data_IF_751933778612
#
_entry.id   IF_751933778612
#
_cell.length_a   1.000
_cell.length_b   1.000
_cell.length_c   1.000
_cell.angle_alpha   90.00
_cell.angle_beta   90.00
_cell.angle_gamma   90.00
#
_symmetry.space_group_name_H-M   'P 1'
#
loop_
_entity.id
_entity.type
_entity.pdbx_description
1 polymer ?
#
# COMPACT_ATOMS: atom_id res chain seq x y z
N UNK A 1 57.19 -85.23 -25.04
CA UNK A 1 57.44 -84.27 -25.32
C UNK A 1 56.98 -83.07 -26.16
N UNK A 2 55.73 -82.40 -25.40
CA UNK A 2 55.70 -81.05 -25.72
C UNK A 2 54.89 -80.52 -24.39
N UNK A 3 55.43 -78.94 -23.81
CA UNK A 3 55.32 -78.07 -23.06
C UNK A 3 53.93 -77.23 -23.36
N UNK A 4 53.08 -77.33 -22.66
CA UNK A 4 52.27 -76.13 -22.79
C UNK A 4 52.28 -75.08 -21.90
N UNK A 5 52.99 -73.85 -22.17
CA UNK A 5 52.95 -72.83 -20.83
C UNK A 5 51.16 -71.73 -21.42
N UNK A 6 50.82 -71.71 -20.14
CA UNK A 6 49.78 -70.80 -20.25
C UNK A 6 49.96 -69.30 -19.37
N UNK A 7 50.44 -68.40 -20.39
CA UNK A 7 50.94 -66.91 -19.73
C UNK A 7 49.54 -66.54 -18.58
N UNK A 8 49.57 -66.10 -17.55
CA UNK A 8 48.79 -65.72 -16.65
C UNK A 8 49.05 -63.72 -16.37
N UNK A 9 49.77 -63.25 -17.24
CA UNK A 9 49.51 -62.17 -16.86
C UNK A 9 49.26 -60.82 -17.42
N UNK A 10 48.29 -60.91 -18.18
CA UNK A 10 47.38 -59.40 -18.81
C UNK A 10 46.10 -59.01 -18.63
N UNK A 11 45.66 -60.29 -17.48
CA UNK A 11 44.80 -59.35 -16.38
C UNK A 11 44.60 -58.44 -15.30
N UNK A 12 45.72 -58.27 -14.83
CA UNK A 12 45.87 -57.59 -13.40
C UNK A 12 46.05 -55.89 -13.93
N UNK A 13 46.92 -55.85 -15.22
CA UNK A 13 46.53 -54.39 -15.76
C UNK A 13 45.55 -53.58 -16.15
N UNK A 14 44.28 -54.26 -16.63
CA UNK A 14 43.37 -53.81 -17.27
C UNK A 14 42.31 -53.46 -16.07
N UNK A 15 42.11 -53.96 -14.70
CA UNK A 15 41.52 -54.31 -13.86
C UNK A 15 42.04 -53.59 -12.63
N UNK A 16 43.35 -53.11 -12.49
CA UNK A 16 44.01 -51.66 -11.85
C UNK A 16 43.48 -50.36 -12.66
N UNK A 17 44.00 -50.48 -13.98
CA UNK A 17 43.67 -48.75 -14.40
C UNK A 17 42.05 -48.33 -14.36
N UNK A 18 40.80 -49.76 -14.65
CA UNK A 18 39.48 -49.32 -14.51
C UNK A 18 39.22 -48.49 -12.63
N UNK A 19 39.82 -49.33 -12.00
CA UNK A 19 39.64 -48.42 -10.47
C UNK A 19 40.07 -47.34 -10.24
N UNK A 20 41.62 -47.51 -10.61
CA UNK A 20 41.93 -45.89 -10.43
C UNK A 20 41.07 -44.89 -11.20
N UNK A 21 40.13 -45.06 -12.33
CA UNK A 21 39.76 -44.26 -13.33
C UNK A 21 38.26 -43.82 -12.21
N UNK A 22 37.98 -44.76 -11.84
CA UNK A 22 36.27 -44.42 -10.86
C UNK A 22 36.36 -43.88 -9.85
N UNK A 23 37.71 -44.30 -8.91
CA UNK A 23 38.15 -43.34 -7.99
C UNK A 23 38.56 -42.39 -7.68
N UNK A 24 39.36 -41.58 -9.25
CA UNK A 24 39.58 -40.06 -9.38
C UNK A 24 37.54 -39.56 -9.94
N UNK A 25 36.96 -40.26 -10.77
CA UNK A 25 35.71 -39.83 -11.15
C UNK A 25 34.93 -39.29 -9.96
N UNK A 26 34.82 -40.41 -8.64
CA UNK A 26 34.56 -40.33 -7.34
C UNK A 26 35.19 -39.15 -6.53
N UNK A 27 36.38 -38.93 -6.57
CA UNK A 27 36.63 -38.05 -5.88
C UNK A 27 36.58 -36.47 -6.27
N UNK A 28 36.47 -36.46 -7.81
CA UNK A 28 35.78 -35.26 -8.70
C UNK A 28 34.37 -34.68 -8.12
N UNK A 29 33.88 -35.45 -7.82
CA UNK A 29 32.45 -35.80 -7.44
C UNK A 29 31.87 -35.83 -6.18
N UNK A 30 32.60 -35.81 -5.25
CA UNK A 30 33.01 -35.20 -3.79
C UNK A 30 32.86 -34.10 -3.30
N UNK A 31 34.03 -33.50 -4.50
CA UNK A 31 34.69 -31.97 -4.14
C UNK A 31 32.93 -31.84 -4.89
N UNK A 32 31.89 -30.73 -4.10
CA UNK A 32 30.81 -29.49 -4.83
C UNK A 32 32.13 -28.46 -5.94
N UNK A 33 31.51 -28.49 -6.51
CA UNK A 33 32.46 -27.25 -7.58
C UNK A 33 32.47 -26.43 -6.64
N UNK A 34 33.34 -25.83 -6.33
CA UNK A 34 34.17 -24.32 -5.29
C UNK A 34 34.06 -23.66 -6.78
N UNK A 35 32.46 -22.55 -7.10
CA UNK A 35 32.20 -21.83 -7.71
C UNK A 35 33.45 -20.80 -6.86
N UNK A 36 34.41 -20.18 -7.60
CA UNK A 36 34.98 -19.47 -7.26
C UNK A 36 34.21 -18.26 -7.02
N UNK A 37 34.58 -17.44 -5.74
CA UNK A 37 33.75 -15.87 -5.81
C UNK A 37 33.93 -15.24 -7.19
N UNK A 38 32.47 -15.17 -8.02
CA UNK A 38 33.13 -14.48 -9.05
C UNK A 38 34.22 -12.86 -8.98
N UNK A 39 34.70 -12.47 -9.55
CA UNK A 39 35.89 -11.44 -9.91
C UNK A 39 35.12 -10.60 -10.44
N UNK A 40 34.58 -9.56 -9.70
CA UNK A 40 33.73 -8.58 -10.06
C UNK A 40 34.23 -7.38 -10.03
N UNK A 41 35.18 -7.47 -9.81
CA UNK A 41 36.11 -6.40 -9.63
C UNK A 41 36.70 -5.47 -11.72
N UNK A 42 36.50 -6.35 -12.32
CA UNK A 42 36.65 -5.60 -13.75
C UNK A 42 35.68 -5.56 -14.61
N UNK A 43 34.34 -5.69 -13.87
CA UNK A 43 33.06 -5.50 -14.80
C UNK A 43 32.63 -3.69 -15.03
N UNK A 44 32.65 -3.61 -16.34
CA UNK A 44 32.37 -2.22 -16.44
C UNK A 44 31.06 -1.44 -15.17
N UNK A 45 29.96 -2.31 -15.26
CA UNK A 45 29.44 -1.86 -14.23
C UNK A 45 29.03 -2.69 -12.70
N UNK A 46 29.18 -1.73 -11.48
CA UNK A 46 29.09 -2.13 -11.02
C UNK A 46 28.06 -1.51 -9.66
N UNK A 47 27.49 -2.50 -8.49
CA UNK A 47 26.49 -2.08 -7.73
C UNK A 47 27.11 -2.57 -6.40
N UNK A 48 27.02 -1.79 -4.98
CA UNK A 48 27.16 -2.52 -3.94
C UNK A 48 26.16 -2.41 -3.17
N UNK A 49 25.87 -3.60 -2.76
CA UNK A 49 24.84 -4.05 -1.92
C UNK A 49 24.61 -3.39 -0.55
N UNK A 50 23.30 -3.69 0.42
CA UNK A 50 23.45 -3.32 1.88
C UNK A 50 24.14 -3.75 2.59
N UNK A 51 24.66 -4.84 1.93
CA UNK A 51 25.43 -5.66 3.04
C UNK A 51 27.14 -5.66 2.41
N UNK A 52 27.48 -4.07 1.23
CA UNK A 52 28.55 -4.10 1.22
C UNK A 52 28.95 -5.20 0.20
N UNK A 53 28.30 -6.12 -0.51
CA UNK A 53 28.76 -7.32 -1.27
C UNK A 53 28.85 -6.78 -2.94
N UNK A 54 29.70 -6.83 -3.51
CA UNK A 54 30.18 -5.93 -4.94
C UNK A 54 29.11 -6.81 -6.11
N UNK A 55 28.49 -6.55 -6.71
CA UNK A 55 27.89 -7.14 -8.15
C UNK A 55 28.35 -6.63 -9.48
N UNK A 56 28.97 -7.17 -10.31
CA UNK A 56 29.51 -6.68 -11.71
C UNK A 56 28.55 -6.97 -12.53
N UNK A 57 28.56 -6.16 -13.20
CA UNK A 57 27.19 -6.49 -14.97
C UNK A 57 28.16 -5.89 -15.32
N UNK A 58 28.08 -6.32 -17.26
CA UNK A 58 28.35 -5.67 -18.56
C UNK A 58 28.03 -4.22 -18.70
N UNK A 59 26.63 -4.37 -18.28
CA UNK A 59 25.92 -2.81 -18.47
C UNK A 59 24.55 -2.96 -17.00
N UNK A 60 23.66 -1.85 -17.06
CA UNK A 60 23.04 -2.01 -15.61
C UNK A 60 22.10 -2.96 -15.93
N UNK A 61 21.34 -4.29 -15.35
CA UNK A 61 20.63 -5.44 -15.03
C UNK A 61 19.06 -4.89 -16.08
N UNK A 62 18.89 -5.65 -17.13
CA UNK A 62 17.91 -5.20 -17.53
C UNK A 62 16.84 -6.31 -17.63
N UNK A 63 17.00 -7.57 -17.37
CA UNK A 63 16.18 -8.90 -16.32
C UNK A 63 16.49 -9.18 -14.89
N UNK A 64 15.18 -8.34 -14.40
CA UNK A 64 15.15 -8.34 -13.18
C UNK A 64 13.78 -9.22 -12.70
N UNK A 65 14.30 -10.06 -11.36
CA UNK A 65 13.35 -10.48 -10.50
C UNK A 65 13.29 -9.77 -9.32
N UNK A 66 11.86 -9.75 -8.91
CA UNK A 66 11.69 -9.40 -6.97
C UNK A 66 11.07 -10.47 -6.10
N UNK A 67 12.21 -10.74 -5.75
CA UNK A 67 11.52 -10.98 -4.38
C UNK A 67 11.45 -10.98 -3.40
N UNK A 68 11.54 -9.54 -3.13
CA UNK A 68 11.01 -8.32 -2.03
C UNK A 68 10.59 -7.42 -2.69
N UNK A 69 9.25 -6.37 -1.42
CA UNK A 69 8.20 -5.85 -2.11
C UNK A 69 8.94 -4.29 -2.29
N UNK A 70 10.09 -4.39 -2.80
CA UNK A 70 10.59 -3.32 -3.32
C UNK A 70 10.71 -2.94 -4.91
N UNK A 71 9.77 -3.63 -5.51
CA UNK A 71 9.32 -3.04 -6.77
C UNK A 71 8.73 -1.49 -7.11
N UNK A 72 7.59 -1.42 -6.46
CA UNK A 72 7.39 0.12 -6.79
C UNK A 72 8.45 0.97 -6.14
N UNK A 73 9.67 0.92 -5.67
CA UNK A 73 10.60 1.33 -5.90
C UNK A 73 11.31 1.46 -6.73
N UNK A 74 11.46 0.86 -7.48
CA UNK A 74 12.47 0.48 -8.65
C UNK A 74 11.60 1.28 -9.81
N UNK A 75 10.07 0.64 -9.76
CA UNK A 75 8.97 1.45 -11.09
C UNK A 75 9.18 3.05 -11.30
N UNK A 76 9.12 3.21 -9.59
CA UNK A 76 9.09 5.05 -9.96
C UNK A 76 10.18 5.66 -10.03
N UNK A 77 11.57 4.68 -10.29
CA UNK A 77 12.77 5.67 -10.62
C UNK A 77 13.11 5.46 -11.91
N UNK A 78 12.66 3.89 -12.26
CA UNK A 78 13.06 3.35 -13.80
C UNK A 78 12.06 3.82 -14.62
N UNK A 79 10.75 4.72 -14.45
CA UNK A 79 9.59 4.73 -14.92
C UNK A 79 8.99 3.49 -15.93
N UNK A 80 9.51 2.28 -15.89
CA UNK A 80 8.82 1.29 -16.68
C UNK A 80 8.65 -0.26 -15.54
N UNK A 81 8.09 -0.77 -16.61
CA UNK A 81 8.27 -2.69 -15.72
C UNK A 81 8.80 -3.29 -17.05
N UNK A 82 9.41 -2.61 -18.22
CA UNK A 82 10.23 -3.35 -19.01
C UNK A 82 11.28 -4.56 -18.71
N UNK A 83 11.83 -3.92 -17.66
CA UNK A 83 13.00 -4.57 -17.42
C UNK A 83 12.69 -5.66 -15.80
N UNK A 84 11.28 -6.20 -15.83
CA UNK A 84 11.03 -6.58 -15.15
C UNK A 84 10.67 -8.50 -15.42
N UNK A 85 11.41 -9.24 -15.22
CA UNK A 85 10.65 -10.48 -15.46
C UNK A 85 10.04 -11.98 -14.69
N UNK A 86 9.63 -11.31 -13.48
CA UNK A 86 8.70 -11.86 -12.59
C UNK A 86 9.45 -11.55 -11.40
N UNK A 87 8.10 -12.19 -10.37
CA UNK A 87 8.02 -12.07 -8.81
C UNK A 87 8.01 -12.49 -8.20
N UNK A 88 8.49 -12.85 -6.98
CA UNK A 88 7.14 -13.60 -5.76
C UNK A 88 6.04 -12.58 -5.39
N UNK A 89 5.45 -13.54 -4.50
CA UNK A 89 3.78 -12.93 -3.78
C UNK A 89 4.51 -11.64 -3.46
N UNK A 90 5.68 -11.88 -2.31
CA UNK A 90 5.75 -10.86 -1.56
C UNK A 90 6.50 -9.70 -2.46
N UNK A 91 7.20 -9.76 -3.41
CA UNK A 91 7.88 -8.75 -4.84
C UNK A 91 6.83 -8.22 -5.53
N UNK A 92 5.58 -8.86 -5.43
CA UNK A 92 4.65 -8.37 -5.95
C UNK A 92 3.88 -7.04 -5.11
N UNK A 93 3.49 -7.82 -3.97
CA UNK A 93 2.53 -7.53 -3.02
C UNK A 93 2.64 -5.83 -2.28
N UNK A 94 3.72 -5.04 -3.33
CA UNK A 94 3.73 -3.59 -3.03
C UNK A 94 2.90 -2.67 -3.92
N UNK A 95 2.05 -3.62 -5.28
CA UNK A 95 1.77 -3.06 -6.44
C UNK A 95 0.25 -2.25 -5.96
N UNK A 96 -0.59 -3.16 -5.23
CA UNK A 96 -2.01 -2.94 -5.27
C UNK A 96 -2.32 -1.66 -4.51
N UNK A 97 -1.13 -1.11 -3.75
CA UNK A 97 -1.22 0.45 -3.17
C UNK A 97 -1.17 1.27 -4.39
N UNK A 98 -2.21 2.27 -3.73
CA UNK A 98 -2.34 3.35 -4.33
C UNK A 98 -2.18 3.56 -5.93
N UNK A 99 -2.80 2.66 -6.37
CA UNK A 99 -2.87 2.86 -7.97
C UNK A 99 -1.87 2.55 -8.90
N UNK A 100 -0.51 1.73 -8.03
CA UNK A 100 0.94 1.07 -9.03
C UNK A 100 -0.05 0.25 -10.19
N UNK A 101 -0.35 -0.79 -9.61
CA UNK A 101 -1.38 -1.54 -10.85
C UNK A 101 -1.89 -0.82 -11.76
N UNK A 102 -2.58 0.41 -11.69
CA UNK A 102 -2.72 1.24 -12.86
C UNK A 102 -1.87 1.67 -13.51
N UNK A 103 -0.88 2.43 -12.89
CA UNK A 103 0.31 3.18 -13.09
C UNK A 103 0.97 2.16 -13.74
N UNK A 104 1.42 0.95 -13.80
CA UNK A 104 2.70 0.06 -13.66
C UNK A 104 1.67 -0.89 -14.52
N UNK A 105 0.59 -1.57 -15.46
CA UNK A 105 -0.27 -2.65 -16.10
C UNK A 105 0.89 -3.80 -16.13
N UNK A 106 1.62 -3.03 -16.78
CA UNK A 106 2.91 -4.38 -16.81
C UNK A 106 3.41 -4.86 -15.42
N UNK A 107 4.11 -4.48 -14.50
CA UNK A 107 4.16 -4.79 -13.43
C UNK A 107 3.60 -5.75 -12.61
N UNK A 108 1.95 -5.47 -13.09
CA UNK A 108 1.05 -6.32 -12.19
C UNK A 108 0.88 -7.68 -13.06
N UNK A 109 1.44 -7.51 -14.24
CA UNK A 109 1.27 -8.85 -15.43
C UNK A 109 2.86 -9.47 -14.98
N UNK A 110 3.56 -9.08 -14.11
CA UNK A 110 4.92 -9.49 -14.33
C UNK A 110 4.67 -11.66 -13.50
N UNK A 111 5.64 -12.81 -14.30
CA UNK A 111 4.71 -13.55 -13.69
C UNK A 111 5.21 -13.91 -12.38
N UNK A 112 4.14 -14.39 -11.29
CA UNK A 112 4.38 -14.93 -10.27
C UNK A 112 4.79 -16.45 -10.27
N UNK A 113 5.92 -16.46 -9.84
CA UNK A 113 7.14 -17.23 -9.07
C UNK A 113 7.30 -17.49 -7.91
N UNK A 114 6.36 -18.62 -7.24
CA UNK A 114 6.84 -18.63 -5.86
C UNK A 114 5.99 -18.17 -4.93
N UNK A 115 5.87 -17.99 -3.66
CA UNK A 115 4.86 -17.64 -2.37
C UNK A 115 5.74 -16.21 -1.89
N UNK A 116 5.21 -16.01 -0.76
CA UNK A 116 5.55 -14.97 0.30
C UNK A 116 6.53 -15.08 1.23
N UNK A 117 6.50 -16.60 1.40
CA UNK A 117 8.37 -17.05 2.01
C UNK A 117 9.21 -17.37 1.02
N UNK A 118 9.21 -18.20 -0.15
CA UNK A 118 10.20 -18.35 -0.46
C UNK A 118 9.67 -18.04 -2.28
N UNK A 119 10.39 -17.87 -3.03
CA UNK A 119 10.31 -17.91 -4.41
C UNK A 119 10.61 -19.73 -4.98
N UNK A 120 9.92 -19.71 -6.11
CA UNK A 120 10.35 -20.85 -7.01
C UNK A 120 11.42 -20.79 -7.69
N UNK A 121 12.54 -21.41 -6.60
CA UNK A 121 14.25 -21.23 -7.70
C UNK A 121 14.19 -21.82 -8.90
N UNK A 122 14.15 -22.95 -9.28
CA UNK A 122 13.81 -24.11 -10.51
C UNK A 122 13.30 -22.31 -11.61
N UNK A 123 12.15 -21.90 -11.06
CA UNK A 123 11.30 -21.05 -11.97
C UNK A 123 12.00 -19.84 -12.47
N UNK A 124 12.45 -18.99 -11.21
CA UNK A 124 13.24 -18.32 -11.42
C UNK A 124 14.31 -18.27 -12.24
N UNK A 125 15.06 -19.53 -11.96
CA UNK A 125 16.48 -19.81 -12.98
C UNK A 125 16.07 -19.77 -14.59
N UNK A 126 14.99 -21.13 -15.11
CA UNK A 126 13.92 -20.58 -16.15
C UNK A 126 13.91 -19.09 -16.96
N UNK A 127 13.38 -18.07 -15.48
CA UNK A 127 13.40 -16.78 -16.09
C UNK A 127 14.54 -15.90 -16.97
N UNK A 128 15.48 -16.51 -16.46
CA UNK A 128 17.27 -15.90 -16.96
C UNK A 128 17.21 -14.55 -16.41
N UNK A 129 17.08 -14.31 -15.33
CA UNK A 129 17.45 -12.93 -14.61
C UNK A 129 19.05 -12.51 -14.24
N UNK A 130 19.15 -11.07 -15.19
CA UNK A 130 20.63 -10.68 -14.17
C UNK A 130 20.95 -10.28 -13.03
N UNK A 131 19.66 -10.08 -12.64
CA UNK A 131 19.79 -9.80 -10.67
C UNK A 131 18.22 -10.35 -10.29
N UNK A 132 18.67 -10.81 -8.75
CA UNK A 132 17.44 -10.97 -8.33
C UNK A 132 17.41 -9.82 -6.89
N UNK A 133 16.09 -9.00 -6.93
CA UNK A 133 15.99 -7.88 -6.04
C UNK A 133 15.85 -8.09 -5.10
N UNK A 134 16.23 -8.80 -3.37
CA UNK A 134 15.69 -9.53 -2.51
C UNK A 134 15.90 -9.03 -0.84
N UNK A 135 15.33 -9.67 -0.20
CA UNK A 135 15.60 -9.09 1.00
C UNK A 135 16.85 -10.22 1.79
N UNK A 136 17.80 -9.76 2.57
CA UNK A 136 19.41 -10.16 2.86
C UNK A 136 18.74 -11.60 3.87
N UNK A 137 17.65 -11.42 4.86
CA UNK A 137 17.21 -13.08 5.04
C UNK A 137 16.70 -14.15 4.09
N UNK A 138 17.16 -13.50 2.74
CA UNK A 138 16.43 -14.91 1.30
C UNK A 138 17.74 -15.21 1.03
N UNK A 139 18.87 -14.76 0.80
CA UNK A 139 20.40 -14.85 0.26
C UNK A 139 20.21 -16.09 0.43
N UNK A 140 20.43 -17.23 1.54
CA UNK A 140 20.56 -18.58 1.71
C UNK A 140 19.70 -19.56 1.59
N UNK A 141 18.70 -19.02 0.95
CA UNK A 141 17.64 -19.86 -0.04
C UNK A 141 17.91 -19.31 -1.15
N UNK A 142 18.28 -18.26 -2.14
CA UNK A 142 18.05 -18.19 -3.32
C UNK A 142 19.65 -17.92 -3.94
N UNK A 143 20.62 -17.79 -3.23
CA UNK A 143 21.91 -17.73 -4.01
C UNK A 143 22.33 -18.55 -4.19
N UNK A 144 22.39 -20.24 -3.33
CA UNK A 144 22.40 -21.33 -3.75
C UNK A 144 22.66 -21.84 -4.94
N UNK A 145 23.95 -22.04 -5.76
CA UNK A 145 24.44 -22.68 -7.12
C UNK A 145 23.24 -21.68 -8.43
N UNK A 146 23.45 -20.51 -7.77
CA UNK A 146 22.48 -19.30 -9.14
C UNK A 146 23.69 -18.89 -10.21
N UNK A 147 23.09 -18.85 -11.42
CA UNK A 147 23.83 -18.06 -12.21
C UNK A 147 23.81 -16.18 -12.49
N UNK A 148 22.63 -16.07 -11.53
CA UNK A 148 22.28 -14.51 -11.22
C UNK A 148 23.20 -13.75 -10.25
N UNK A 149 22.70 -12.29 -9.91
CA UNK A 149 23.44 -11.72 -9.28
C UNK A 149 21.95 -11.49 -7.65
N UNK A 150 22.15 -11.96 -6.88
CA UNK A 150 21.72 -11.93 -5.86
C UNK A 150 21.73 -10.19 -5.46
N UNK A 151 21.09 -9.53 -5.64
CA UNK A 151 21.43 -7.78 -4.62
C UNK A 151 20.79 -7.84 -3.10
N UNK A 152 21.04 -7.47 -2.34
CA UNK A 152 20.36 -7.64 -1.17
C UNK A 152 20.23 -6.59 -0.39
N UNK A 153 18.61 -6.34 0.19
CA UNK A 153 18.30 -5.15 0.56
C UNK A 153 18.56 -5.50 1.97
N UNK A 154 18.41 -4.38 2.93
CA UNK A 154 18.08 -4.33 4.67
C UNK A 154 17.39 -3.26 5.04
N UNK A 155 17.03 -3.80 5.93
CA UNK A 155 16.11 -2.68 6.93
C UNK A 155 16.58 -2.46 8.47
N UNK A 156 16.91 -1.73 8.73
CA UNK A 156 17.23 -1.00 10.69
C UNK A 156 16.73 0.29 10.23
N UNK A 157 16.54 -0.18 11.92
CA UNK A 157 15.81 1.03 12.64
C UNK A 157 17.22 2.47 13.03
N UNK A 158 16.74 3.21 13.05
CA UNK A 158 15.58 4.13 12.32
C UNK A 158 15.50 3.74 10.73
N UNK A 159 13.98 3.65 10.53
CA UNK A 159 13.69 2.89 9.22
C UNK A 159 13.74 4.19 8.38
N UNK A 160 13.51 5.30 8.40
CA UNK A 160 13.61 6.54 7.18
C UNK A 160 15.11 6.29 6.39
N UNK A 161 16.38 6.84 7.86
CA UNK A 161 17.83 6.46 7.25
C UNK A 161 17.73 5.12 5.91
N UNK A 162 17.44 3.75 6.94
CA UNK A 162 17.38 2.95 6.06
C UNK A 162 17.02 2.41 5.31
N UNK A 163 16.14 3.24 4.60
CA UNK A 163 14.78 3.08 3.30
C UNK A 163 15.24 3.86 2.37
N UNK A 164 15.65 5.21 2.68
CA UNK A 164 16.92 5.95 1.89
C UNK A 164 18.02 5.67 1.31
N UNK A 165 18.51 4.90 2.20
CA UNK A 165 19.82 4.02 1.65
C UNK A 165 19.25 3.19 0.42
N UNK A 166 18.10 2.00 1.01
CA UNK A 166 17.46 1.42 -0.71
C UNK A 166 17.01 2.25 -1.64
N UNK A 167 16.35 3.55 -1.32
CA UNK A 167 16.06 4.05 -2.96
C UNK A 167 17.57 4.45 -3.36
N UNK A 168 18.46 4.93 -3.26
CA UNK A 168 19.83 4.97 -3.85
C UNK A 168 20.63 3.83 -4.29
N UNK A 169 20.64 2.72 -3.57
CA UNK A 169 20.77 1.56 -3.89
C UNK A 169 19.62 1.06 -5.23
N UNK A 170 18.58 1.80 -5.32
CA UNK A 170 17.58 1.23 -6.18
C UNK A 170 17.61 2.25 -7.49
N UNK A 171 18.02 3.35 -7.33
CA UNK A 171 19.00 4.42 -7.98
C UNK A 171 19.63 3.94 -8.66
N UNK A 172 20.75 3.82 -8.61
CA UNK A 172 22.27 3.01 -8.78
C UNK A 172 21.74 1.29 -9.71
N UNK A 173 20.86 0.59 -9.64
CA UNK A 173 20.15 -0.18 -10.26
C UNK A 173 19.08 -0.02 -11.29
N UNK A 174 18.32 1.29 -11.09
CA UNK A 174 17.89 1.64 -12.60
C UNK A 174 18.25 2.39 -13.29
N UNK A 175 19.36 3.18 -13.18
CA UNK A 175 20.05 3.78 -13.98
C UNK A 175 19.46 5.12 -13.68
N UNK A 176 19.05 5.75 -12.43
CA UNK A 176 18.04 6.80 -12.32
C UNK A 176 18.41 7.81 -10.99
N UNK A 177 19.64 7.73 -10.98
CA UNK A 177 20.67 8.29 -9.97
C UNK A 177 20.44 10.15 -9.76
N UNK A 178 20.01 10.63 -10.81
CA UNK A 178 19.61 12.16 -10.70
C UNK A 178 18.49 12.79 -10.28
N UNK A 179 17.39 11.64 -11.23
CA UNK A 179 15.68 11.52 -10.27
C UNK A 179 15.54 11.12 -8.99
N UNK A 180 16.56 9.90 -8.43
CA UNK A 180 17.01 10.13 -7.16
C UNK A 180 17.21 10.90 -6.14
N UNK A 181 18.20 11.99 -7.06
CA UNK A 181 18.28 12.72 -5.64
C UNK A 181 17.24 13.88 -5.45
N UNK A 182 17.04 14.32 -7.09
CA UNK A 182 15.77 15.27 -7.18
C UNK A 182 14.73 14.99 -6.08
N UNK A 183 14.16 14.06 -6.18
CA UNK A 183 12.86 13.30 -5.36
C UNK A 183 13.63 13.41 -4.02
N UNK A 184 14.84 12.90 -3.46
CA UNK A 184 15.64 13.24 -2.16
C UNK A 184 15.32 14.71 -1.83
N UNK A 185 15.94 15.61 -2.60
CA UNK A 185 16.02 17.49 -2.07
C UNK A 185 14.44 17.50 -2.01
N UNK A 186 13.34 17.41 -3.09
CA UNK A 186 11.77 17.44 -2.77
C UNK A 186 11.43 16.92 -1.01
N UNK A 187 12.00 15.44 -0.82
CA UNK A 187 12.03 15.14 0.05
C UNK A 187 12.06 15.94 1.50
N UNK A 188 13.20 16.26 1.88
CA UNK A 188 14.34 16.89 2.31
C UNK A 188 13.19 18.34 2.97
N UNK A 189 13.02 19.08 1.97
CA UNK A 189 12.16 20.27 1.66
C UNK A 189 10.59 20.09 2.16
N UNK A 190 9.93 19.69 1.43
CA UNK A 190 8.32 19.33 2.50
C UNK A 190 8.49 18.91 3.86
N UNK A 191 9.30 17.73 4.30
CA UNK A 191 9.39 17.09 5.80
C UNK A 191 9.86 18.22 6.27
N UNK A 192 10.84 19.03 6.16
CA UNK A 192 10.96 20.37 6.84
C UNK A 192 9.85 21.06 7.13
N UNK A 193 9.03 21.30 6.04
CA UNK A 193 8.35 22.35 6.07
C UNK A 193 7.25 21.38 6.98
N UNK A 194 6.80 20.86 6.93
CA UNK A 194 5.77 20.02 7.61
C UNK A 194 6.09 20.15 9.07
N UNK A 195 7.90 19.91 9.10
CA UNK A 195 7.99 20.04 10.96
C UNK A 195 7.95 21.38 11.38
N UNK A 196 8.26 22.78 10.71
CA UNK A 196 7.86 23.59 10.94
C UNK A 196 6.70 23.68 11.34
N UNK A 197 5.51 23.42 10.37
CA UNK A 197 4.33 24.20 10.67
C UNK A 197 3.38 23.11 12.14
N UNK A 198 4.03 22.22 12.80
CA UNK A 198 3.44 21.59 13.65
C UNK A 198 4.21 21.29 14.83
N UNK A 199 5.77 22.73 14.74
CA UNK A 199 6.73 22.63 15.76
C UNK A 199 6.31 23.53 17.12
N UNK A 200 4.96 24.33 17.17
CA UNK A 200 4.76 25.01 18.32
C UNK A 200 3.19 23.85 18.79
N UNK A 201 2.85 22.78 18.16
CA UNK A 201 1.47 22.34 18.56
C UNK A 201 1.76 21.47 19.13
N UNK A 202 0.78 21.22 20.56
CA UNK A 202 0.86 20.35 21.16
C UNK A 202 0.81 18.94 20.97
N UNK A 203 1.07 18.50 21.91
CA UNK A 203 2.28 16.98 21.95
C UNK A 203 1.07 15.90 21.91
N UNK A 204 0.85 15.22 21.09
CA UNK A 204 -0.52 14.04 20.64
C UNK A 204 0.27 12.98 21.18
N UNK A 205 -0.64 11.94 22.00
CA UNK A 205 -0.48 10.48 22.12
C UNK A 205 -0.79 9.69 21.21
N UNK A 206 -0.49 8.67 20.74
CA UNK A 206 -0.96 7.88 19.36
C UNK A 206 -0.74 6.24 20.05
N UNK A 207 -1.94 5.66 19.41
CA UNK A 207 -1.96 4.34 19.48
C UNK A 207 -1.74 3.52 17.96
N UNK A 208 -1.24 2.93 17.51
CA UNK A 208 -1.05 2.21 16.57
C UNK A 208 -1.43 0.91 16.59
N UNK A 209 -2.20 0.31 16.17
CA UNK A 209 -2.90 -0.93 16.01
C UNK A 209 -2.25 -1.25 14.10
N UNK A 210 -1.56 -2.31 14.39
CA UNK A 210 -1.77 -3.18 12.95
C UNK A 210 -3.21 -4.23 13.03
N UNK A 211 -3.31 -4.51 11.83
CA UNK A 211 -4.03 -5.69 11.20
C UNK A 211 -3.57 -6.29 9.88
N UNK A 212 -4.00 -7.42 9.80
CA UNK A 212 -3.72 -8.46 8.51
C UNK A 212 -4.95 -9.17 8.54
N UNK A 213 -5.06 -9.89 7.50
CA UNK A 213 -6.15 -11.13 7.55
C UNK A 213 -6.23 -12.06 8.77
N UNK A 214 -5.01 -12.27 8.96
CA UNK A 214 -4.65 -13.26 10.04
C UNK A 214 -4.88 -12.85 11.53
N UNK A 215 -4.18 -11.70 11.82
CA UNK A 215 -4.32 -11.30 13.04
C UNK A 215 -4.46 -9.51 13.36
N UNK A 216 -4.59 -9.05 14.46
CA UNK A 216 -4.17 -7.84 14.75
C UNK A 216 -3.26 -7.54 15.80
N UNK A 217 -2.13 -6.56 16.15
CA UNK A 217 -1.58 -6.37 17.41
C UNK A 217 -1.12 -4.74 17.83
N UNK A 218 -0.75 -4.98 18.49
CA UNK A 218 -0.15 -3.02 19.04
C UNK A 218 1.50 -2.90 18.01
N UNK A 219 1.47 -1.45 17.64
CA UNK A 219 2.87 -1.10 16.61
C UNK A 219 3.14 -1.02 17.98
N UNK A 220 4.48 -1.84 17.91
CA UNK A 220 5.46 -0.97 19.20
C UNK A 220 6.94 -0.04 18.39
N UNK A 221 8.00 0.14 18.97
CA UNK A 221 8.92 1.07 19.02
C UNK A 221 9.63 0.73 17.55
N UNK A 222 9.50 0.05 17.04
CA UNK A 222 9.83 -0.32 15.36
C UNK A 222 8.80 -0.18 13.94
N UNK A 223 7.93 0.52 14.70
CA UNK A 223 6.54 0.50 13.65
C UNK A 223 7.66 1.86 12.77
N UNK A 224 7.07 1.28 11.28
CA UNK A 224 7.76 2.34 10.09
C UNK A 224 6.56 3.56 10.45
N UNK A 225 5.15 4.01 10.74
CA UNK A 225 4.96 5.20 10.99
C UNK A 225 5.43 6.17 12.18
N UNK A 226 6.28 5.50 13.00
CA UNK A 226 6.91 6.23 14.49
C UNK A 226 7.79 7.48 14.14
N UNK A 227 8.45 7.07 13.24
CA UNK A 227 9.52 8.01 12.78
C UNK A 227 8.63 9.44 12.40
N UNK A 228 7.45 8.79 11.54
CA UNK A 228 6.65 9.92 11.34
C UNK A 228 5.70 10.81 11.77
N UNK A 229 5.24 10.14 13.16
CA UNK A 229 5.15 10.55 14.10
C UNK A 229 5.19 11.57 14.89
N UNK A 230 6.78 11.22 15.10
CA UNK A 230 7.84 12.10 15.74
C UNK A 230 8.16 13.28 14.80
N UNK A 231 8.23 13.27 13.85
CA UNK A 231 8.11 14.56 12.80
C UNK A 231 6.99 15.24 12.98
N UNK A 232 5.57 14.80 13.01
CA UNK A 232 4.37 15.81 13.26
C UNK A 232 4.19 15.94 14.90
N UNK A 233 5.19 15.78 16.06
CA UNK A 233 5.03 16.41 16.92
C UNK A 233 4.20 15.28 18.08
N UNK A 234 4.03 13.88 17.29
CA UNK A 234 3.46 13.04 18.14
C UNK A 234 4.05 12.13 18.32
N UNK A 235 3.63 11.01 19.61
CA UNK A 235 4.25 9.67 20.42
C UNK A 235 3.67 8.98 20.22
N UNK A 236 4.15 7.46 19.95
CA UNK A 236 3.38 6.33 20.17
C UNK A 236 3.17 5.51 21.51
N UNK A 237 2.57 5.43 22.45
CA UNK A 237 2.14 4.88 23.68
C UNK A 237 2.94 3.56 23.46
N UNK A 238 2.84 2.98 22.74
CA UNK A 238 3.55 1.65 23.02
C UNK A 238 5.03 1.45 22.13
N UNK A 239 5.81 2.67 22.19
CA UNK A 239 6.79 3.29 21.77
C UNK A 239 8.16 2.13 22.98
N UNK A 240 7.88 2.27 24.05
CA UNK A 240 8.91 1.34 24.59
C UNK A 240 8.38 -0.17 25.50
N UNK A 241 7.12 -0.65 24.97
CA UNK A 241 6.83 -2.20 24.51
C UNK A 241 7.39 -2.90 23.78
N UNK A 242 7.43 -4.30 23.79
CA UNK A 242 7.31 -4.94 22.11
C UNK A 242 7.29 -5.01 20.84
N UNK A 243 8.22 -5.11 19.65
CA UNK A 243 8.29 -5.03 18.55
C UNK A 243 6.53 -5.17 18.03
N UNK A 244 5.86 -6.17 18.25
CA UNK A 244 4.75 -6.61 17.88
C UNK A 244 4.27 -7.18 19.72
N UNK A 245 2.90 -6.66 19.99
CA UNK A 245 2.63 -6.79 21.28
C UNK A 245 1.14 -6.99 21.37
N UNK A 246 0.33 -8.15 21.93
CA UNK A 246 -0.78 -8.40 22.36
C UNK A 246 -0.85 -7.88 23.06
N UNK A 247 -1.59 -5.97 23.61
CA UNK A 247 -1.56 -5.31 24.49
C UNK A 247 -3.37 -6.00 24.75
N UNK A 248 -3.82 -6.18 26.07
CA UNK A 248 -4.89 -6.37 26.05
C UNK A 248 -5.55 -4.50 26.48
N UNK A 249 -6.90 -4.53 26.37
CA UNK A 249 -7.46 -3.54 26.05
C UNK A 249 -7.14 -2.96 27.75
N UNK A 250 -7.33 -3.48 28.72
CA UNK A 250 -6.69 -3.00 29.77
C UNK A 250 -5.46 -2.10 30.00
N UNK A 251 -4.82 -2.78 29.16
CA UNK A 251 -3.48 -2.07 29.20
C UNK A 251 -3.47 -0.77 28.10
N UNK A 252 -3.97 -0.73 26.85
CA UNK A 252 -4.35 -0.04 26.25
C UNK A 252 -4.92 0.90 27.43
N UNK A 253 -6.11 0.52 28.37
CA UNK A 253 -6.59 1.73 28.99
C UNK A 253 -5.77 2.90 30.05
N UNK A 254 -4.79 1.96 30.14
CA UNK A 254 -4.19 2.88 31.04
C UNK A 254 -3.06 3.42 30.89
N UNK A 255 -2.81 3.42 29.08
CA UNK A 255 -2.07 4.12 28.28
C UNK A 255 -3.03 5.41 27.67
N UNK A 256 -3.99 5.35 27.84
CA UNK A 256 -5.14 6.15 27.36
C UNK A 256 -4.49 6.92 25.90
N UNK A 257 -4.72 6.81 25.02
CA UNK A 257 -4.11 7.30 23.89
C UNK A 257 -5.00 9.01 23.39
N UNK A 258 -4.61 9.36 22.83
CA UNK A 258 -5.41 10.54 22.28
C UNK A 258 -6.07 10.45 21.04
N UNK A 259 -5.43 9.47 20.51
CA UNK A 259 -5.75 9.03 19.36
C UNK A 259 -5.82 7.35 19.08
N UNK A 260 -6.29 6.55 18.03
CA UNK A 260 -5.76 5.42 17.35
C UNK A 260 -5.70 5.35 16.06
N UNK A 261 -4.64 5.08 15.41
CA UNK A 261 -4.47 4.84 14.25
C UNK A 261 -4.17 3.70 13.55
N UNK A 262 -5.27 2.84 12.45
CA UNK A 262 -4.93 1.68 11.93
C UNK A 262 -4.71 1.21 10.87
N UNK A 263 -3.29 0.21 10.79
CA UNK A 263 -2.56 -0.03 9.81
C UNK A 263 -2.97 -1.36 9.53
N UNK A 264 -3.70 -1.51 8.22
CA UNK A 264 -3.78 -2.54 7.69
C UNK A 264 -5.04 -2.94 6.24
N UNK A 265 -4.98 -3.61 5.79
CA UNK A 265 -6.22 -3.47 4.39
C UNK A 265 -7.29 -3.35 5.09
N UNK A 266 -8.29 -3.30 3.44
CA UNK A 266 -9.87 -2.83 3.83
C UNK A 266 -10.36 -3.96 4.66
N UNK A 267 -11.30 -3.79 5.37
CA UNK A 267 -12.20 -4.81 6.62
C UNK A 267 -11.65 -5.27 7.07
N UNK A 268 -10.36 -4.93 7.75
CA UNK A 268 -9.50 -5.30 8.83
C UNK A 268 -9.39 -3.90 9.80
N UNK A 269 -10.29 -4.28 10.89
CA UNK A 269 -10.38 -3.44 12.17
C UNK A 269 -10.58 -1.88 11.84
N UNK A 270 -11.39 -1.70 11.14
CA UNK A 270 -11.54 -0.61 10.79
C UNK A 270 -12.40 0.21 12.05
N UNK A 271 -12.46 1.94 11.67
CA UNK A 271 -12.73 2.99 12.65
C UNK A 271 -14.20 2.31 13.31
N UNK A 272 -15.18 2.09 12.25
CA UNK A 272 -16.59 1.86 12.46
C UNK A 272 -16.55 0.66 14.18
N UNK A 273 -15.23 -0.48 13.87
CA UNK A 273 -15.47 -1.71 14.73
C UNK A 273 -15.27 -1.18 16.14
N UNK A 274 -14.09 -0.28 16.48
CA UNK A 274 -13.94 0.20 17.56
C UNK A 274 -14.71 1.07 18.46
N UNK A 275 -15.80 2.15 17.09
CA UNK A 275 -16.56 2.86 17.73
C UNK A 275 -18.25 1.72 18.16
N UNK A 276 -18.18 0.92 17.60
CA UNK A 276 -19.84 0.11 17.78
C UNK A 276 -19.11 -1.00 18.75
N UNK A 277 -18.18 -1.46 19.39
CA UNK A 277 -17.99 -2.27 20.29
C UNK A 277 -17.79 -1.44 22.07
N UNK A 278 -18.25 -2.11 22.13
CA UNK A 278 -18.62 -0.99 24.26
C UNK A 278 -17.97 -1.12 24.76
N UNK A 279 -16.69 -2.52 24.61
CA UNK A 279 -15.05 -2.55 25.44
C UNK A 279 -14.74 -1.33 25.16
N UNK A 280 -14.42 -1.01 24.02
CA UNK A 280 -13.24 0.19 23.37
C UNK A 280 -13.77 1.99 24.15
N UNK A 281 -15.40 1.58 24.41
CA UNK A 281 -15.75 3.12 24.75
C UNK A 281 -14.89 3.90 25.85
N UNK A 282 -14.43 2.63 26.89
CA UNK A 282 -13.60 3.10 27.96
C UNK A 282 -12.24 3.72 27.91
N UNK A 283 -11.40 3.93 26.21
CA UNK A 283 -10.79 5.19 26.05
C UNK A 283 -11.56 5.95 25.70
N UNK A 284 -10.23 7.17 25.88
CA UNK A 284 -10.95 8.80 25.10
C UNK A 284 -11.04 9.15 23.94
N UNK A 285 -9.74 8.58 22.73
CA UNK A 285 -9.97 8.49 21.74
C UNK A 285 -11.36 7.88 21.00
N UNK A 286 -11.72 6.35 21.44
CA UNK A 286 -13.05 6.03 20.83
C UNK A 286 -14.21 6.66 21.33
N UNK A 287 -14.24 7.68 22.28
CA UNK A 287 -15.76 7.97 22.82
C UNK A 287 -15.41 9.47 22.34
N UNK A 288 -14.26 10.24 21.71
CA UNK A 288 -13.96 11.14 20.56
C UNK A 288 -14.18 10.89 19.59
N UNK A 289 -14.54 10.17 18.55
CA UNK A 289 -14.20 9.40 17.85
C UNK A 289 -13.17 9.65 17.04
N UNK A 290 -11.33 9.70 17.52
CA UNK A 290 -10.39 9.95 16.96
C UNK A 290 -9.76 8.54 16.94
N UNK A 291 -10.56 7.44 16.01
CA UNK A 291 -10.35 6.22 15.74
C UNK A 291 -10.00 6.46 13.92
N UNK A 292 -8.45 6.21 13.31
CA UNK A 292 -8.35 6.91 11.91
C UNK A 292 -8.16 5.86 11.36
N UNK A 293 -8.30 5.47 10.49
CA UNK A 293 -7.64 4.28 8.63
C UNK A 293 -6.24 5.17 8.49
N UNK A 294 -5.04 5.08 8.67
CA UNK A 294 -4.47 5.44 7.49
C UNK A 294 -4.14 5.13 5.86
N UNK A 295 -3.95 6.18 5.02
CA UNK A 295 -4.23 5.77 3.99
C UNK A 295 -3.22 4.94 3.34
N UNK A 296 -3.20 4.62 2.41
CA UNK A 296 -2.47 3.22 1.90
C UNK A 296 -1.41 3.91 0.78
N UNK A 297 -0.39 4.24 1.42
CA UNK A 297 0.45 4.74 0.34
C UNK A 297 1.68 3.39 -0.24
N UNK A 298 2.32 3.57 -1.31
CA UNK A 298 3.27 2.85 -1.59
C UNK A 298 4.23 2.42 -0.28
N UNK A 299 4.89 1.17 -0.21
CA UNK A 299 6.14 1.22 1.04
C UNK A 299 7.29 1.23 0.16
N UNK A 300 8.28 1.51 1.07
CA UNK A 300 9.76 2.04 0.59
C UNK A 300 10.00 2.66 -1.06
N UNK A 301 8.75 3.50 -0.91
CA UNK A 301 9.23 5.12 -2.11
C UNK A 301 9.27 6.16 -1.17
N UNK A 302 9.87 6.05 0.19
CA UNK A 302 9.76 7.45 1.25
C UNK A 302 10.23 8.58 0.39
N UNK A 303 11.08 9.01 -0.02
CA UNK A 303 10.77 10.16 -0.53
C UNK A 303 9.63 10.89 -1.65
N UNK A 304 8.96 10.02 -1.81
CA UNK A 304 7.26 10.26 -2.69
C UNK A 304 6.89 10.62 -1.67
N UNK A 305 6.05 9.52 -1.03
CA UNK A 305 4.76 9.16 -0.36
C UNK A 305 4.49 9.51 1.23
N UNK A 306 6.11 9.75 1.66
CA UNK A 306 6.30 9.92 3.06
C UNK A 306 5.87 11.51 3.24
N UNK A 307 6.07 12.63 2.74
CA UNK A 307 5.97 14.18 2.90
C UNK A 307 3.74 13.92 2.87
N UNK A 308 3.47 13.01 2.10
CA UNK A 308 1.91 12.71 1.94
C UNK A 308 1.55 12.39 3.40
N UNK A 309 2.08 11.52 3.93
CA UNK A 309 1.46 10.86 4.87
C UNK A 309 2.08 11.57 6.15
N UNK A 310 2.44 12.32 5.80
CA UNK A 310 3.09 13.15 7.14
C UNK A 310 2.26 14.44 7.35
N UNK A 311 1.60 14.97 6.02
CA UNK A 311 0.64 15.74 5.78
C UNK A 311 -0.67 15.41 6.22
N UNK A 312 -0.51 14.27 6.18
CA UNK A 312 -2.29 13.60 6.60
C UNK A 312 -2.21 13.58 8.30
N UNK A 313 -0.63 12.91 8.61
CA UNK A 313 -0.59 12.76 10.17
C UNK A 313 -0.79 14.04 10.48
N UNK A 314 -0.32 15.16 10.28
CA UNK A 314 0.02 15.95 11.24
C UNK A 314 -1.87 17.01 10.75
N UNK A 315 -2.43 16.93 9.77
CA UNK A 315 -3.77 17.68 9.97
C UNK A 315 -4.94 16.83 10.76
N UNK A 316 -4.34 15.83 11.19
CA UNK A 316 -5.33 14.41 12.02
C UNK A 316 -4.88 14.85 13.17
N UNK A 317 -3.84 15.05 13.52
CA UNK A 317 -3.34 15.05 14.67
C UNK A 317 -3.40 16.61 15.50
N UNK A 318 -3.28 17.18 14.82
CA UNK A 318 -3.25 18.89 15.02
C UNK A 318 -4.47 19.79 14.41
N UNK A 319 -5.56 19.09 14.58
CA UNK A 319 -6.45 20.19 13.27
C UNK A 319 -6.63 21.39 13.74
N UNK A 320 -6.10 22.00 14.56
CA UNK A 320 -5.93 23.68 14.40
C UNK A 320 -5.05 23.89 13.14
N UNK A 321 -4.14 23.37 12.91
CA UNK A 321 -3.14 23.82 11.87
C UNK A 321 -3.83 23.88 10.31
N UNK A 322 -3.44 24.40 9.95
CA UNK A 322 -4.71 25.44 8.72
C UNK A 322 -4.28 24.16 7.43
N UNK A 323 -5.04 24.50 6.34
CA UNK A 323 -5.31 23.07 5.77
C UNK A 323 -4.93 23.39 4.50
N UNK A 324 -3.62 23.12 3.89
CA UNK A 324 -2.77 23.19 2.49
C UNK A 324 -3.28 22.48 1.58
N UNK A 325 -4.62 21.88 1.20
CA UNK A 325 -5.17 21.03 0.36
C UNK A 325 -4.59 19.64 -0.16
N UNK A 326 -4.79 18.57 1.15
CA UNK A 326 -4.07 17.75 1.00
C UNK A 326 -4.30 16.92 -0.54
N UNK A 327 -5.54 17.17 -0.92
CA UNK A 327 -6.37 16.24 -2.12
C UNK A 327 -5.52 16.74 -3.73
N UNK A 328 -5.22 18.05 -3.56
CA UNK A 328 -4.26 18.93 -4.48
C UNK A 328 -2.84 18.74 -4.53
N UNK A 329 -2.54 18.56 -3.19
CA UNK A 329 -1.05 17.86 -2.91
C UNK A 329 -0.78 16.54 -3.89
N UNK A 330 -1.85 16.00 -3.55
CA UNK A 330 -1.92 14.15 -3.67
C UNK A 330 -1.67 14.23 -5.36
N UNK A 331 -2.53 14.49 -6.38
CA UNK A 331 -2.61 14.73 -7.29
C UNK A 331 -1.32 15.33 -8.17
N UNK A 332 -0.88 16.47 -7.41
CA UNK A 332 0.33 17.12 -8.01
C UNK A 332 1.42 16.09 -7.95
N UNK A 333 1.75 15.43 -6.82
CA UNK A 333 2.84 14.67 -6.65
C UNK A 333 2.78 13.17 -7.75
N UNK A 334 1.69 12.91 -7.84
CA UNK A 334 1.22 11.90 -8.67
C UNK A 334 1.52 12.18 -10.28
N UNK A 335 0.84 13.46 -10.68
CA UNK A 335 1.23 13.82 -12.10
C UNK A 335 3.01 14.46 -12.37
N UNK A 336 3.44 14.86 -11.05
CA UNK A 336 4.65 15.02 -11.27
C UNK A 336 5.78 13.58 -11.65
N UNK A 337 5.02 12.62 -11.15
CA UNK A 337 5.94 11.73 -10.95
C UNK A 337 5.75 10.26 -11.98
N UNK A 338 4.91 10.31 -11.47
CA UNK A 338 3.94 9.25 -12.87
C UNK A 338 3.30 9.82 -14.58
N UNK A 339 3.64 11.22 -14.34
CA UNK A 339 2.28 11.57 -15.17
C UNK A 339 0.47 11.06 -15.07
N UNK A 340 0.32 10.49 -14.17
CA UNK A 340 -0.90 10.20 -13.23
C UNK A 340 -2.02 11.33 -12.85
N UNK A 341 -2.99 11.39 -13.15
CA UNK A 341 -3.60 11.92 -12.13
C UNK A 341 -4.58 11.82 -11.52
N UNK A 342 -4.65 10.85 -10.42
CA UNK A 342 -6.02 10.99 -9.36
C UNK A 342 -7.39 11.70 -9.68
N UNK A 343 -8.37 10.91 -10.14
CA UNK A 343 -9.83 11.67 -10.17
C UNK A 343 -9.76 11.54 -8.78
N UNK A 344 -11.18 12.36 -8.26
CA UNK A 344 -11.74 12.18 -6.87
C UNK A 344 -12.45 11.03 -6.17
N UNK A 345 -12.63 9.94 -6.55
CA UNK A 345 -12.85 8.26 -6.20
C UNK A 345 -11.66 7.95 -5.72
N UNK A 346 -10.45 8.15 -6.92
CA UNK A 346 -9.36 7.51 -6.44
C UNK A 346 -8.51 8.44 -5.08
N UNK A 347 -8.83 9.70 -5.15
CA UNK A 347 -8.42 10.43 -3.45
C UNK A 347 -9.35 9.82 -2.69
N UNK A 348 -10.69 9.24 -2.56
CA UNK A 348 -11.90 9.05 -1.91
C UNK A 348 -11.10 7.43 -1.24
N UNK A 349 -10.65 6.39 -2.36
CA UNK A 349 -9.95 5.52 -2.03
C UNK A 349 -8.66 5.30 -0.80
N UNK A 350 -7.69 6.07 -1.74
CA UNK A 350 -6.46 6.20 -1.06
C UNK A 350 -6.51 6.79 0.40
N UNK A 351 -7.45 8.41 0.28
CA UNK A 351 -7.45 8.77 1.81
C UNK A 351 -8.70 7.69 2.61
N UNK A 352 -8.54 6.51 2.32
CA UNK A 352 -10.03 6.23 3.41
C UNK A 352 -11.30 6.51 3.69
N UNK A 353 -11.94 7.56 2.65
CA UNK A 353 -12.96 8.14 3.42
C UNK A 353 -13.95 7.58 3.97
N UNK A 354 -14.47 6.28 2.91
CA UNK A 354 -15.51 5.61 3.29
C UNK A 354 -15.32 5.37 4.96
N UNK A 355 -14.28 4.52 5.52
CA UNK A 355 -13.92 4.29 6.19
C UNK A 355 -13.60 5.15 7.57
N UNK A 356 -13.32 6.06 7.35
CA UNK A 356 -13.13 7.19 8.05
C UNK A 356 -14.33 8.39 8.28
N UNK A 357 -15.29 7.45 7.69
CA UNK A 357 -16.38 8.72 7.62
C UNK A 357 -17.14 8.86 9.03
N UNK A 358 -17.11 8.32 9.93
CA UNK A 358 -17.52 8.49 11.28
C UNK A 358 -16.50 8.84 12.15
N UNK A 359 -15.62 9.31 11.93
CA UNK A 359 -13.52 9.98 12.59
C UNK A 359 -13.85 11.29 12.93
N UNK A 360 -13.55 11.99 13.72
CA UNK A 360 -13.70 13.15 14.34
C UNK A 360 -12.64 14.17 13.41
N UNK A 361 -13.42 14.86 12.71
CA UNK A 361 -13.00 15.99 11.73
C UNK A 361 -12.21 15.87 10.14
N UNK A 362 -12.45 14.12 10.04
CA UNK A 362 -12.19 13.63 8.75
C UNK A 362 -13.22 14.21 7.70
N UNK A 363 -13.95 15.03 7.76
CA UNK A 363 -15.25 15.56 6.94
C UNK A 363 -13.89 17.11 5.73
N UNK A 364 -12.67 16.92 6.78
CA UNK A 364 -12.24 18.09 5.87
C UNK A 364 -10.85 17.33 4.89
N UNK A 365 -11.20 16.34 4.43
CA UNK A 365 -10.83 15.31 3.08
C UNK A 365 -11.89 15.40 2.55
N UNK A 366 -13.04 15.32 2.64
CA UNK A 366 -13.91 15.55 1.36
C UNK A 366 -13.76 16.40 0.27
N UNK A 367 -14.40 15.93 -0.89
CA UNK A 367 -14.39 17.27 -2.30
C UNK A 367 -14.82 18.35 -1.71
N UNK A 368 -13.80 19.52 -2.43
CA UNK A 368 -14.34 20.94 -2.17
C UNK A 368 -15.43 21.47 -2.21
N UNK A 369 -17.03 21.17 -2.82
CA UNK A 369 -17.92 21.12 -2.97
C UNK A 369 -18.93 20.49 -1.53
N UNK A 370 -18.41 19.30 -1.81
CA UNK A 370 -18.85 18.85 -0.22
C UNK A 370 -18.67 19.83 1.03
N UNK A 371 -17.06 19.66 1.10
CA UNK A 371 -17.15 20.72 2.66
C UNK A 371 -17.38 21.98 2.87
N UNK A 372 -17.81 22.59 1.16
CA UNK A 372 -18.63 24.16 1.44
C UNK A 372 -20.20 23.95 1.84
N UNK A 373 -20.70 22.70 1.34
CA UNK A 373 -21.79 22.27 1.84
C UNK A 373 -22.19 21.80 3.35
N UNK A 374 -21.10 20.95 3.89
CA UNK A 374 -21.06 21.14 5.00
C UNK A 374 -20.64 21.96 6.22
N UNK A 375 -19.77 22.97 5.37
CA UNK A 375 -19.50 24.17 6.49
C UNK A 375 -20.63 25.01 6.37
N UNK A 376 -21.61 25.30 5.44
CA UNK A 376 -22.70 25.93 5.29
C UNK A 376 -23.96 25.47 6.10
N UNK A 377 -24.09 24.19 5.68
CA UNK A 377 -24.99 23.86 7.20
C UNK A 377 -24.36 24.06 8.68
N UNK A 378 -23.39 23.41 9.21
CA UNK A 378 -22.84 24.19 10.33
C UNK A 378 -22.83 25.36 10.88
N UNK A 379 -22.42 26.76 9.88
CA UNK A 379 -23.03 27.37 9.85
C UNK A 379 -24.55 28.12 10.15
N UNK A 380 -25.16 27.36 9.29
CA UNK A 380 -26.69 27.87 9.60
C UNK A 380 -27.32 27.30 10.66
N UNK A 381 -27.07 25.89 10.98
CA UNK A 381 -26.99 25.20 12.73
C UNK A 381 -27.15 26.36 14.08
N UNK A 382 -25.63 26.82 13.43
CA UNK A 382 -25.13 27.65 14.78
C UNK A 382 -26.03 29.00 14.75
N UNK A 383 -26.07 29.47 13.52
CA UNK A 383 -27.07 30.57 13.79
C UNK A 383 -28.33 30.57 14.08
N UNK A 384 -29.03 29.67 14.09
CA UNK A 384 -30.52 29.34 14.23
C UNK A 384 -31.24 30.59 12.75
N UNK A 385 -30.76 30.65 11.80
CA UNK A 385 -31.12 31.38 10.26
C UNK A 385 -31.87 30.18 9.61
N UNK A 386 -33.33 30.34 9.62
CA UNK A 386 -34.19 29.81 8.69
C UNK A 386 -34.33 30.44 6.99
N UNK A 387 -33.26 30.68 6.30
CA UNK A 387 -32.43 30.88 5.39
C UNK A 387 -32.92 29.90 4.07
N UNK A 388 -33.06 30.48 2.92
CA UNK A 388 -33.00 29.36 1.62
C UNK A 388 -31.94 28.98 1.35
N UNK A 389 -31.01 29.18 2.17
CA UNK A 389 -29.68 28.33 2.00
C UNK A 389 -29.80 26.93 2.73
N UNK A 390 -30.19 27.63 3.89
CA UNK A 390 -30.27 26.14 4.86
C UNK A 390 -31.50 24.78 4.22
N UNK A 391 -32.39 25.48 3.67
CA UNK A 391 -33.39 24.21 2.82
C UNK A 391 -32.95 23.81 1.66
N UNK A 392 -31.54 24.03 1.02
CA UNK A 392 -31.02 24.09 0.00
C UNK A 392 -29.88 22.81 0.13
N UNK A 393 -29.21 23.09 1.52
CA UNK A 393 -28.19 22.30 2.22
C UNK A 393 -28.86 21.23 2.76
N UNK A 394 -30.46 21.29 3.19
CA UNK A 394 -31.55 20.16 3.83
C UNK A 394 -31.45 19.38 2.84
N UNK A 395 -32.13 19.46 1.41
CA UNK A 395 -32.33 19.33 0.26
C UNK A 395 -31.40 18.26 -0.21
N UNK A 396 -29.92 18.67 -0.40
CA UNK A 396 -28.73 18.29 -0.42
C UNK A 396 -28.42 17.08 -0.13
N UNK A 397 -28.77 17.19 1.51
CA UNK A 397 -28.64 16.25 2.45
C UNK A 397 -29.17 15.12 2.24
N UNK A 398 -30.58 15.28 2.23
CA UNK A 398 -31.88 14.31 2.09
C UNK A 398 -31.37 13.27 0.55
N UNK A 399 -30.70 13.92 -0.38
CA UNK A 399 -30.20 13.70 -1.57
C UNK A 399 -29.07 12.74 -1.99
N UNK A 400 -28.22 12.96 -1.28
CA UNK A 400 -26.79 12.44 -0.42
C UNK A 400 -26.69 11.27 0.41
N UNK A 401 -27.76 11.69 1.35
CA UNK A 401 -27.65 10.41 2.46
C UNK A 401 -28.73 9.53 1.79
N UNK A 402 -29.48 9.83 1.31
CA UNK A 402 -30.70 8.47 0.47
C UNK A 402 -28.98 7.99 -0.61
N UNK A 403 -29.13 8.85 -1.77
CA UNK A 403 -27.95 8.07 -2.48
C UNK A 403 -27.02 7.24 -2.11
N UNK A 404 -25.95 7.48 -1.01
CA UNK A 404 -25.14 7.11 -0.20
C UNK A 404 -25.59 6.08 0.90
N UNK A 405 -26.46 5.69 0.68
CA UNK A 405 -27.17 4.79 2.30
C UNK A 405 -27.94 3.52 1.49
N UNK A 406 -28.19 4.03 -0.04
CA UNK A 406 -28.97 2.91 -1.02
C UNK A 406 -27.99 1.73 -1.81
N UNK A 407 -26.43 2.22 -1.13
CA UNK A 407 -26.01 0.89 -1.62
C UNK A 407 -25.73 -0.12 -0.77
N UNK A 408 -25.72 0.61 0.98
CA UNK A 408 -25.34 -0.75 1.89
C UNK A 408 -26.35 -0.89 2.66
N UNK A 409 -27.87 -0.89 2.61
CA UNK A 409 -28.95 -1.82 3.45
C UNK A 409 -30.09 -2.09 2.41
N UNK A 410 -29.94 -3.89 2.25
CA UNK A 410 -30.60 -4.63 2.12
C UNK A 410 -32.09 -5.13 3.06
N UNK A 411 -32.49 -4.04 3.53
CA UNK A 411 -33.59 -3.80 4.17
C UNK A 411 -34.18 -2.00 4.31
N UNK A 412 -35.11 -1.34 2.88
CA UNK A 412 -35.56 -0.77 3.49
C UNK A 412 -36.81 -1.15 2.18
N UNK A 413 -38.00 -1.65 2.88
CA UNK A 413 -39.40 -2.25 2.40
C UNK A 413 -39.70 -0.90 2.15
N UNK A 414 -40.00 -0.33 1.31
CA UNK A 414 -40.72 0.57 0.43
C UNK A 414 -40.41 2.21 0.81
N UNK A 415 -39.27 2.83 0.00
CA UNK A 415 -39.63 4.25 -0.02
C UNK A 415 -40.26 4.61 -1.54
N UNK A 416 -41.85 5.61 -1.60
CA UNK A 416 -42.49 6.10 -2.13
C UNK A 416 -41.91 6.89 -3.20
N UNK A 417 -42.01 6.69 -4.42
CA UNK A 417 -41.79 7.13 -5.39
C UNK A 417 -41.89 8.80 -5.66
N UNK A 418 -42.84 9.22 -5.20
CA UNK A 418 -42.98 10.89 -4.53
C UNK A 418 -42.18 11.57 -4.00
N UNK A 419 -40.69 11.09 -3.30
CA UNK A 419 -40.43 11.80 -2.57
C UNK A 419 -38.84 11.90 -3.82
N UNK A 420 -38.68 11.37 -4.58
CA UNK A 420 -37.64 11.21 -5.75
C UNK A 420 -37.39 12.78 -6.57
N UNK A 421 -36.40 13.02 -6.83
CA UNK A 421 -36.38 14.33 -8.09
C UNK A 421 -36.23 13.88 -9.43
N UNK A 422 -35.98 14.27 -10.06
CA UNK A 422 -36.30 13.70 -11.96
C UNK A 422 -35.01 13.64 -11.84
N UNK A 423 -34.02 14.05 -11.37
CA UNK A 423 -32.09 13.70 -11.68
C UNK A 423 -32.32 12.41 -11.05
N UNK A 424 -32.64 11.72 -9.84
CA UNK A 424 -32.72 10.62 -9.21
C UNK A 424 -33.59 9.29 -9.89
N UNK A 425 -34.32 10.01 -10.69
CA UNK A 425 -35.25 8.87 -11.36
C UNK A 425 -34.55 8.84 -13.11
N UNK A 426 -33.59 9.53 -13.20
CA UNK A 426 -32.59 9.22 -14.50
C UNK A 426 -31.94 8.76 -14.06
N UNK A 427 -31.00 8.40 -12.85
CA UNK A 427 -29.89 7.63 -12.25
C UNK A 427 -30.37 6.17 -12.34
N UNK A 428 -31.65 6.32 -11.48
CA UNK A 428 -32.32 4.92 -11.43
C UNK A 428 -32.73 3.87 -13.07
N UNK A 429 -32.81 4.87 -14.32
CA UNK A 429 -32.97 4.23 -15.57
C UNK A 429 -31.92 4.02 -16.04
N UNK A 430 -30.47 4.16 -15.54
CA UNK A 430 -29.25 4.01 -16.37
C UNK A 430 -28.82 2.45 -15.08
N UNK A 431 -29.46 2.06 -14.28
CA UNK A 431 -29.37 0.62 -13.75
C UNK A 431 -29.86 -0.23 -13.96
N UNK A 432 -30.96 -0.45 -15.35
CA UNK A 432 -31.40 -1.52 -15.82
C UNK A 432 -30.50 -2.42 -16.59
N UNK A 433 -29.50 -2.44 -16.58
CA UNK A 433 -27.86 -3.39 -17.63
C UNK A 433 -27.73 -4.36 -16.69
N UNK A 434 -27.82 -4.38 -15.30
CA UNK A 434 -27.07 -5.47 -14.57
C UNK A 434 -28.08 -6.62 -14.37
N UNK A 435 -27.42 -7.81 -14.83
CA UNK A 435 -28.64 -9.07 -14.23
C UNK A 435 -29.18 -9.44 -12.71
N UNK A 436 -30.10 -9.30 -12.25
CA UNK A 436 -30.22 -9.32 -11.12
C UNK A 436 -31.81 -9.75 -10.90
N UNK A 437 -32.86 -9.83 -10.00
CA UNK A 437 -33.94 -9.89 -10.39
C UNK A 437 -35.04 -8.72 -9.81
N UNK A 438 -35.85 -8.84 -11.13
CA UNK A 438 -36.59 -7.53 -12.30
C UNK A 438 -37.47 -6.53 -10.88
N UNK A 439 -37.04 -5.55 -10.35
CA UNK A 439 -38.64 -4.98 -9.89
C UNK A 439 -39.63 -5.31 -11.62
N UNK A 440 -40.60 -5.41 -10.52
CA UNK A 440 -42.24 -5.53 -10.88
C UNK A 440 -42.79 -3.99 -10.46
N UNK A 441 -42.51 -3.07 -11.73
CA UNK A 441 -43.39 -1.92 -11.68
C UNK A 441 -45.01 -2.29 -11.78
N UNK A 442 -45.89 -2.39 -10.84
CA UNK A 442 -47.28 -2.94 -11.35
C UNK A 442 -48.15 -1.72 -11.66
N UNK A 443 -48.34 -1.91 -12.85
CA UNK A 443 -49.33 -0.67 -13.61
C UNK A 443 -50.54 -0.94 -13.19
N UNK A 444 -51.10 0.06 -12.50
CA UNK A 444 -52.90 0.44 -12.55
C UNK A 444 -52.89 1.77 -12.09
N UNK A 445 -53.25 3.14 -12.84
CA UNK A 445 -54.77 3.41 -13.59
C UNK A 445 -54.83 4.71 -12.97
N UNK A 446 -55.00 6.10 -13.51
CA UNK A 446 -55.87 6.13 -14.88
C UNK A 446 -55.56 7.78 -15.42
N UNK A 447 -55.41 7.75 -16.96
CA UNK A 447 -55.61 8.74 -18.14
C UNK A 447 -55.92 9.94 -17.10
N UNK A 448 -55.46 10.91 -17.51
CA UNK A 448 -55.89 12.41 -17.01
C UNK A 448 -55.84 12.69 -18.73
N UNK A 449 -57.30 13.42 -19.39
CA UNK A 449 -57.45 13.51 -20.58
C UNK A 449 -57.07 15.25 -20.25
N UNK A 450 -56.39 15.81 -21.59
CA UNK A 450 -56.36 17.25 -21.46
C UNK A 450 -57.46 18.11 -22.13
N UNK A 451 -58.31 17.89 -21.83
CA UNK A 451 -59.77 18.29 -22.42
C UNK A 451 -60.78 18.59 -21.46
N UNK A 452 -60.87 19.43 -20.48
CA UNK A 452 -61.79 20.21 -19.80
C UNK A 452 -61.45 21.49 -18.63
N UNK A 453 -61.06 22.60 -20.08
CA UNK A 453 -61.38 23.68 -19.60
C UNK A 453 -63.02 24.25 -18.99
N UNK A 454 -63.35 24.38 -17.60
CA UNK A 454 -64.38 25.27 -17.30
C UNK A 454 -64.93 25.21 -16.01
N UNK A 455 -64.74 26.23 -15.27
CA UNK A 455 -64.94 26.48 -13.95
C UNK A 455 -66.08 26.20 -12.82
N UNK A 456 -66.09 26.74 -11.70
CA UNK A 456 -67.57 26.87 -11.27
C UNK A 456 -67.07 26.75 -9.55
N UNK A 457 -67.27 28.11 -8.94
CA UNK A 457 -67.06 28.02 -7.47
C UNK A 457 -68.09 27.08 -6.60
N UNK A 458 -67.27 27.31 -5.24
CA UNK A 458 -68.33 27.31 -4.03
C UNK A 458 -67.92 25.68 -3.05
N UNK A 459 -67.80 25.60 -2.06
CA UNK A 459 -67.73 26.59 -0.76
C UNK A 459 -66.62 25.72 -0.04
#
# INVERSE_FOLDING_TARGET
MARLRSNSSSSWSVVAGFVTCCALIFALALHPPRTKPKDHSTAPFQIVDMLGRTHGFAEPPKRIFFSANVMPTFLTLAGSADRIVGASDLGRSGMDRAFLDRIFPGASRARLIGGTERPNFEEVLRSSPDAVLGWSSQINSIEKGASFEFVAFQTAYPLTRSHLALWRRMAEISGASERAETLLRRYAEETEAIARTVRDASKVTALIVVSNENSSWIGGPKQYINERLELVGATNVARHGAVAAHLSLEQVAVLDPDVILLQGSAGQMEPEYFMNDHRWRLLRAVRAAKVYRVPEFPIFVVPVFDPLLERWLARVLHPEIEDDDLRAGIRRTYAEIYGYSPNDDDLDELLALAANARSAGYQRFERHRERRALSQIFIAGRNGLRSSAARRAERFCREFWLCRNFCLYRRVERVSVTQLTPECIELLRWTQFAPGPQLVLSDHMHELDPGKCRGSRSK
#
